data_IF_211169613812
#
_entry.id   IF_211169613812
#
_cell.length_a   1.000
_cell.length_b   1.000
_cell.length_c   1.000
_cell.angle_alpha   90.00
_cell.angle_beta   90.00
_cell.angle_gamma   90.00
#
_symmetry.space_group_name_H-M   'P 1'
#
loop_
_entity.id
_entity.type
_entity.pdbx_description
1 polymer ?
#
# COMPACT_ATOMS: atom_id res chain seq x y z
N UNK A 1 23.37 -21.86 15.76
CA UNK A 1 23.43 -23.04 14.64
C UNK A 1 22.37 -21.56 13.87
N UNK A 2 23.10 -21.93 12.24
CA UNK A 2 22.08 -20.92 11.66
C UNK A 2 20.42 -21.86 11.27
N UNK A 3 19.45 -21.24 11.38
CA UNK A 3 18.01 -21.98 11.19
C UNK A 3 17.46 -22.40 9.82
N UNK A 4 17.88 -23.42 9.39
CA UNK A 4 16.90 -24.13 8.37
C UNK A 4 15.21 -23.97 8.31
N UNK A 5 15.15 -23.61 7.45
CA UNK A 5 13.67 -23.39 6.95
C UNK A 5 12.91 -24.53 5.97
N UNK A 6 11.60 -24.58 6.41
CA UNK A 6 11.05 -25.48 5.68
C UNK A 6 10.57 -27.04 6.08
N UNK A 7 10.40 -28.13 5.92
CA UNK A 7 9.95 -29.02 6.21
C UNK A 7 11.30 -30.29 6.34
N UNK A 8 11.55 -29.88 8.07
CA UNK A 8 12.90 -30.75 8.27
C UNK A 8 12.37 -31.88 9.19
N UNK A 9 10.95 -32.14 9.27
CA UNK A 9 10.68 -33.67 10.09
C UNK A 9 11.50 -34.31 9.95
N UNK A 10 11.55 -35.80 10.27
CA UNK A 10 12.63 -36.75 9.73
C UNK A 10 13.38 -36.93 9.12
N UNK A 11 14.65 -35.43 9.41
CA UNK A 11 15.84 -35.35 8.37
C UNK A 11 16.96 -36.43 9.46
N UNK A 12 17.65 -37.26 8.86
CA UNK A 12 18.74 -37.58 9.73
C UNK A 12 19.83 -36.22 10.31
N UNK A 13 20.45 -36.40 11.45
CA UNK A 13 21.39 -35.63 11.68
C UNK A 13 22.28 -35.08 10.99
N UNK A 14 22.88 -36.00 10.01
CA UNK A 14 23.98 -35.99 9.25
C UNK A 14 23.88 -34.78 8.17
N UNK A 15 22.08 -35.30 7.70
CA UNK A 15 22.02 -34.53 6.57
C UNK A 15 21.56 -32.98 6.92
N UNK A 16 20.90 -32.70 8.11
CA UNK A 16 20.98 -31.40 8.66
C UNK A 16 22.16 -30.87 8.86
N UNK A 17 23.24 -31.70 9.52
CA UNK A 17 24.23 -30.36 9.72
C UNK A 17 25.06 -30.36 7.99
N UNK A 18 24.77 -30.99 6.86
CA UNK A 18 24.85 -30.82 5.67
C UNK A 18 24.37 -29.61 5.03
N UNK A 19 23.26 -29.71 5.02
CA UNK A 19 22.05 -28.21 5.24
C UNK A 19 22.89 -27.18 6.15
N UNK A 20 23.24 -26.67 7.26
CA UNK A 20 23.27 -26.22 7.99
C UNK A 20 25.34 -25.80 7.18
N UNK A 21 26.09 -26.36 6.86
CA UNK A 21 26.87 -25.76 5.81
C UNK A 21 26.87 -25.67 4.61
N UNK A 22 25.86 -25.33 4.36
CA UNK A 22 25.72 -24.65 3.15
C UNK A 22 25.79 -23.19 3.48
N UNK A 23 25.51 -22.63 4.40
CA UNK A 23 25.30 -21.43 4.64
C UNK A 23 26.98 -20.88 5.06
N UNK A 24 28.03 -21.89 5.12
CA UNK A 24 29.34 -21.69 5.07
C UNK A 24 29.97 -21.31 3.08
N UNK A 25 29.34 -21.87 2.07
CA UNK A 25 29.56 -21.77 0.85
C UNK A 25 29.11 -20.25 0.58
N UNK A 26 29.81 -19.94 -0.66
CA UNK A 26 30.07 -18.47 -1.10
C UNK A 26 29.66 -18.98 -2.61
N UNK A 27 29.15 -18.40 -3.54
CA UNK A 27 29.29 -18.23 -4.45
C UNK A 27 29.45 -16.96 -5.42
N UNK A 28 30.22 -16.57 -6.04
CA UNK A 28 30.76 -15.12 -6.58
C UNK A 28 29.74 -14.78 -7.37
N UNK A 29 29.56 -13.61 -7.21
CA UNK A 29 28.51 -12.80 -7.78
C UNK A 29 27.94 -12.99 -9.38
N UNK A 30 28.74 -13.01 -10.36
CA UNK A 30 28.73 -13.46 -11.39
C UNK A 30 27.49 -14.73 -11.72
N UNK A 31 27.68 -15.56 -11.17
CA UNK A 31 27.28 -17.08 -10.84
C UNK A 31 26.21 -16.87 -10.51
N UNK A 32 25.12 -17.78 -10.89
CA UNK A 32 23.70 -18.06 -10.11
C UNK A 32 24.05 -19.03 -9.29
N UNK A 33 24.62 -19.79 -9.76
CA UNK A 33 25.30 -20.99 -8.71
C UNK A 33 26.62 -21.53 -8.92
N UNK A 34 27.39 -22.07 -7.95
CA UNK A 34 28.67 -22.47 -8.58
C UNK A 34 28.19 -23.94 -8.66
N UNK A 35 29.28 -24.64 -10.26
CA UNK A 35 28.80 -25.99 -10.19
C UNK A 35 29.15 -26.89 -8.94
N UNK A 36 29.64 -26.52 -8.18
CA UNK A 36 30.31 -27.80 -7.30
C UNK A 36 28.71 -27.77 -5.98
N UNK A 37 28.05 -26.29 -6.06
CA UNK A 37 27.30 -25.95 -5.32
C UNK A 37 25.72 -26.41 -5.56
N UNK A 38 25.67 -26.68 -6.90
CA UNK A 38 24.95 -27.27 -7.53
C UNK A 38 24.78 -28.51 -7.46
N UNK A 39 25.77 -29.20 -7.57
CA UNK A 39 26.01 -31.02 -7.27
C UNK A 39 25.93 -30.88 -6.00
N UNK A 40 26.30 -30.92 -4.77
CA UNK A 40 25.80 -30.82 -3.63
C UNK A 40 24.54 -30.99 -3.36
N UNK A 41 24.31 -29.53 -3.88
CA UNK A 41 22.67 -29.45 -3.08
C UNK A 41 21.77 -30.66 -3.76
N UNK A 42 21.90 -30.89 -5.28
CA UNK A 42 21.30 -31.85 -6.00
C UNK A 42 21.16 -33.31 -5.21
N UNK A 43 23.11 -33.98 -5.04
CA UNK A 43 22.81 -34.94 -4.61
C UNK A 43 22.19 -35.18 -3.43
N UNK A 44 22.12 -33.74 -2.22
CA UNK A 44 21.46 -34.03 -0.74
C UNK A 44 20.24 -33.82 -1.09
N UNK A 45 19.55 -33.28 -2.14
CA UNK A 45 18.15 -33.06 -2.11
C UNK A 45 17.59 -34.37 -2.79
N UNK A 46 18.11 -35.12 -3.37
CA UNK A 46 18.25 -36.28 -3.98
C UNK A 46 17.89 -37.67 -2.99
N UNK A 47 18.72 -37.53 -1.84
CA UNK A 47 19.09 -38.44 -0.88
C UNK A 47 17.95 -38.02 -0.14
N UNK A 48 17.71 -36.73 0.46
CA UNK A 48 16.42 -36.11 1.68
C UNK A 48 15.02 -36.76 0.91
N UNK A 49 15.48 -36.38 -0.79
CA UNK A 49 13.63 -36.80 -1.46
C UNK A 49 12.75 -35.65 -1.46
N UNK A 50 13.59 -34.58 -1.11
CA UNK A 50 12.89 -33.01 -1.04
C UNK A 50 13.59 -32.03 -1.76
N UNK A 51 13.15 -31.59 -2.30
CA UNK A 51 13.59 -29.77 -2.75
C UNK A 51 14.53 -29.18 -1.86
N UNK A 52 15.41 -28.27 -2.16
CA UNK A 52 16.40 -27.64 -1.34
C UNK A 52 16.56 -26.30 -2.14
N UNK A 53 16.23 -24.95 -1.07
CA UNK A 53 16.03 -23.70 -1.73
C UNK A 53 17.36 -23.03 -1.40
N UNK A 54 18.06 -22.33 -1.84
CA UNK A 54 19.15 -21.47 -1.24
C UNK A 54 18.79 -20.22 -1.99
N UNK A 55 18.58 -18.99 -1.01
CA UNK A 55 18.61 -17.36 -1.07
C UNK A 55 20.09 -16.84 -0.84
N UNK A 56 20.32 -16.30 -1.87
CA UNK A 56 22.04 -16.01 -2.20
C UNK A 56 21.86 -14.12 -2.42
N UNK A 57 22.37 -13.22 -1.38
CA UNK A 57 22.77 -11.91 -1.67
C UNK A 57 23.26 -11.84 -2.85
N UNK A 58 23.62 -10.32 -3.31
CA UNK A 58 24.09 -9.85 -3.78
C UNK A 58 25.64 -10.00 -3.77
N UNK A 59 25.85 -10.34 -2.39
CA UNK A 59 27.57 -10.46 -1.98
C UNK A 59 28.18 -11.49 -2.59
N UNK A 60 27.35 -12.98 -2.87
CA UNK A 60 27.33 -14.13 -2.89
C UNK A 60 27.42 -14.61 -1.91
N UNK A 61 26.79 -14.45 -0.68
CA UNK A 61 26.38 -15.47 0.55
C UNK A 61 24.97 -15.93 0.26
N UNK A 62 25.09 -17.04 1.05
CA UNK A 62 23.92 -17.91 1.30
C UNK A 62 23.11 -17.11 2.78
N UNK A 63 22.20 -16.49 2.33
CA UNK A 63 21.44 -16.05 3.83
C UNK A 63 20.31 -16.70 3.99
N UNK A 64 19.44 -17.80 3.31
CA UNK A 64 18.49 -18.81 3.76
C UNK A 64 18.77 -20.05 2.96
N UNK A 65 18.47 -20.69 3.38
CA UNK A 65 18.66 -22.55 3.18
C UNK A 65 17.17 -22.70 3.69
N UNK A 66 16.41 -23.65 2.50
CA UNK A 66 15.06 -23.96 2.35
C UNK A 66 14.74 -25.29 2.20
N UNK A 67 14.25 -26.13 2.88
CA UNK A 67 14.16 -27.34 2.73
C UNK A 67 12.09 -27.77 2.63
N UNK A 68 12.09 -27.60 1.23
CA UNK A 68 10.61 -28.30 0.57
C UNK A 68 9.63 -29.44 0.76
N UNK A 69 8.74 -29.74 0.30
CA UNK A 69 8.38 -31.04 -0.48
C UNK A 69 8.71 -31.74 -1.81
N UNK A 70 8.78 -32.71 -2.12
CA UNK A 70 8.76 -33.15 -3.73
C UNK A 70 8.44 -32.11 -4.65
N UNK A 71 7.43 -31.13 -4.73
CA UNK A 71 6.86 -30.63 -5.63
C UNK A 71 7.39 -28.98 -5.38
N UNK A 72 7.22 -28.62 -4.03
CA UNK A 72 7.81 -26.81 -4.14
C UNK A 72 8.68 -26.91 -2.81
N UNK A 73 9.12 -25.72 -2.79
CA UNK A 73 9.71 -25.15 -1.66
C UNK A 73 8.74 -23.83 -1.64
N UNK A 74 9.07 -23.58 0.11
CA UNK A 74 7.91 -22.48 0.69
C UNK A 74 9.52 -21.28 1.11
N UNK A 75 8.99 -20.10 0.34
CA UNK A 75 10.58 -18.86 0.57
C UNK A 75 9.99 -18.48 1.48
N UNK A 76 10.82 -18.72 2.79
CA UNK A 76 10.52 -17.62 4.00
C UNK A 76 10.19 -15.94 3.58
N UNK A 77 8.95 -15.76 3.41
CA UNK A 77 8.77 -13.97 3.41
C UNK A 77 9.00 -13.32 5.01
N UNK A 78 10.24 -12.96 4.92
CA UNK A 78 10.98 -12.53 5.81
C UNK A 78 11.76 -10.76 5.45
N UNK A 79 12.64 -10.03 6.11
CA UNK A 79 12.69 -8.66 6.54
C UNK A 79 13.76 -8.49 4.66
N UNK A 80 13.09 -9.24 3.86
CA UNK A 80 13.88 -8.74 2.20
C UNK A 80 12.69 -8.38 1.12
N UNK A 81 12.18 -6.45 1.71
CA UNK A 81 12.09 -5.76 1.28
C UNK A 81 12.19 -5.57 -0.03
N UNK A 82 12.46 -5.25 -1.10
CA UNK A 82 13.41 -4.18 -2.03
C UNK A 82 12.45 -2.95 -2.06
N UNK A 83 13.51 -1.77 -2.04
CA UNK A 83 12.87 -0.57 -1.85
C UNK A 83 12.13 -0.22 -3.62
N UNK A 84 11.42 0.94 -3.50
CA UNK A 84 10.51 1.45 -4.38
C UNK A 84 11.42 1.44 -5.95
N UNK A 85 10.74 0.64 -6.81
CA UNK A 85 12.20 0.92 -8.41
C UNK A 85 13.15 0.21 -8.26
N UNK A 86 13.65 -1.32 -7.26
CA UNK A 86 14.88 -1.80 -7.20
C UNK A 86 13.99 -3.58 -6.59
N UNK A 87 14.71 -4.25 -7.48
CA UNK A 87 14.83 -5.47 -7.04
C UNK A 87 15.31 -6.47 -5.48
N UNK A 88 15.13 -7.36 -4.53
CA UNK A 88 15.35 -7.52 -3.45
C UNK A 88 16.70 -7.81 -3.11
N UNK A 89 17.69 -7.90 -3.89
CA UNK A 89 19.08 -7.93 -4.15
C UNK A 89 19.35 -9.27 -3.48
N UNK A 90 18.45 -10.44 -3.74
CA UNK A 90 18.45 -12.16 -3.66
C UNK A 90 17.95 -12.75 -4.81
N UNK A 91 18.70 -13.72 -5.12
CA UNK A 91 18.69 -14.82 -6.40
C UNK A 91 17.99 -16.52 -5.48
N UNK A 92 17.30 -16.85 -5.61
CA UNK A 92 16.60 -17.79 -5.45
C UNK A 92 17.26 -19.24 -6.43
N UNK A 93 18.38 -20.25 -5.78
CA UNK A 93 18.22 -21.11 -6.39
C UNK A 93 17.72 -22.80 -5.81
N UNK A 94 16.64 -23.21 -6.49
CA UNK A 94 16.27 -24.90 -5.91
C UNK A 94 16.84 -25.51 -6.88
N UNK A 95 16.12 -26.54 -6.36
CA UNK A 95 16.16 -28.13 -7.31
C UNK A 95 14.80 -28.89 -7.22
N UNK A 96 14.69 -29.09 -8.53
CA UNK A 96 13.61 -29.75 -8.82
C UNK A 96 14.20 -31.36 -8.54
N UNK A 97 13.45 -32.15 -7.99
CA UNK A 97 13.59 -33.44 -7.99
C UNK A 97 13.48 -34.33 -9.78
N UNK A 98 13.01 -33.86 -10.80
CA UNK A 98 12.95 -34.30 -12.11
C UNK A 98 13.68 -32.74 -13.02
N UNK A 99 14.11 -33.46 -13.83
CA UNK A 99 14.53 -32.13 -15.13
C UNK A 99 13.27 -31.37 -15.65
N UNK A 100 11.88 -31.30 -14.53
CA UNK A 100 11.04 -29.88 -15.16
C UNK A 100 11.53 -28.61 -15.19
N UNK A 101 10.69 -27.91 -16.18
CA UNK A 101 11.24 -26.52 -15.68
C UNK A 101 10.31 -25.31 -14.60
N UNK A 102 10.58 -24.31 -14.57
CA UNK A 102 10.22 -23.80 -13.33
C UNK A 102 8.53 -23.64 -13.44
N UNK A 103 8.10 -23.53 -12.24
CA UNK A 103 6.30 -23.99 -12.35
C UNK A 103 5.87 -22.69 -12.10
N UNK A 104 4.65 -22.36 -12.16
CA UNK A 104 3.92 -21.28 -11.89
C UNK A 104 3.79 -20.86 -10.70
N UNK A 105 4.33 -21.35 -9.41
CA UNK A 105 4.60 -21.14 -8.20
C UNK A 105 6.13 -20.30 -8.21
N UNK A 106 7.15 -20.64 -8.71
CA UNK A 106 8.50 -20.47 -8.81
C UNK A 106 8.38 -19.13 -9.64
N UNK A 107 7.64 -19.18 -10.26
CA UNK A 107 7.65 -17.58 -11.22
C UNK A 107 6.00 -16.37 -10.61
N UNK A 108 5.65 -16.83 -10.00
CA UNK A 108 4.73 -16.28 -9.20
C UNK A 108 5.65 -15.55 -7.82
N UNK A 109 6.43 -16.36 -7.40
CA UNK A 109 7.24 -16.01 -6.40
C UNK A 109 8.29 -15.34 -6.34
N UNK A 110 9.19 -15.48 -7.85
CA UNK A 110 10.02 -14.23 -8.30
C UNK A 110 9.69 -12.85 -8.58
N UNK A 111 7.98 -12.91 -8.87
CA UNK A 111 7.71 -11.44 -9.30
C UNK A 111 6.94 -10.85 -7.92
N UNK A 112 6.75 -11.86 -7.31
CA UNK A 112 6.12 -11.02 -5.83
C UNK A 112 7.13 -10.65 -4.57
N UNK A 113 8.20 -11.95 -4.81
CA UNK A 113 9.60 -11.30 -3.75
C UNK A 113 10.38 -10.18 -4.16
N UNK A 114 9.97 -9.95 -5.99
CA UNK A 114 10.87 -9.06 -6.45
C UNK A 114 12.35 -9.57 -6.71
N UNK A 115 12.17 -10.85 -6.77
CA UNK A 115 13.90 -11.64 -6.70
C UNK A 115 14.89 -11.10 -7.33
N UNK A 116 16.06 -10.90 -7.53
CA UNK A 116 17.22 -10.37 -8.60
C UNK A 116 16.96 -12.11 -9.64
N UNK A 117 16.80 -12.84 -9.25
CA UNK A 117 16.49 -14.25 -10.31
C UNK A 117 16.08 -15.25 -9.54
N UNK A 118 15.12 -16.47 -10.29
CA UNK A 118 14.68 -17.50 -10.04
C UNK A 118 15.26 -18.30 -10.55
N UNK A 119 16.09 -19.71 -10.03
CA UNK A 119 16.56 -21.21 -11.05
C UNK A 119 16.20 -22.11 -10.29
N UNK A 120 15.62 -22.87 -11.10
CA UNK A 120 15.26 -24.86 -10.86
C UNK A 120 16.86 -25.42 -11.43
N UNK A 121 17.64 -26.47 -10.71
CA UNK A 121 18.29 -27.44 -11.14
C UNK A 121 17.24 -28.74 -11.55
N UNK A 122 17.41 -29.19 -12.51
CA UNK A 122 16.76 -30.02 -12.66
C UNK A 122 17.73 -31.19 -12.33
N UNK A 123 17.29 -32.50 -12.08
CA UNK A 123 17.67 -33.40 -11.31
C UNK A 123 17.79 -35.11 -12.57
N UNK A 124 18.82 -35.58 -12.91
CA UNK A 124 18.85 -36.92 -13.13
C UNK A 124 18.23 -37.81 -12.23
N UNK A 125 18.12 -39.79 -12.44
CA UNK A 125 17.62 -40.61 -11.94
C UNK A 125 18.59 -40.79 -10.89
N UNK A 126 19.84 -40.34 -10.85
CA UNK A 126 20.88 -40.19 -10.07
C UNK A 126 21.50 -39.62 -9.05
N UNK A 127 20.48 -38.17 -8.87
CA UNK A 127 20.48 -37.28 -8.27
C UNK A 127 21.75 -36.41 -8.78
N UNK A 128 22.58 -36.56 -9.95
CA UNK A 128 23.44 -35.39 -10.48
C UNK A 128 22.86 -34.21 -11.18
N UNK A 129 23.01 -32.87 -11.32
CA UNK A 129 22.16 -31.72 -11.86
C UNK A 129 22.72 -31.92 -13.22
N UNK A 130 20.81 -31.43 -13.92
CA UNK A 130 20.99 -31.58 -15.66
C UNK A 130 21.19 -30.67 -15.77
N UNK A 131 18.95 -29.96 -16.65
CA UNK A 131 19.28 -28.51 -16.94
C UNK A 131 19.10 -27.75 -15.80
N UNK A 132 19.41 -25.85 -16.18
CA UNK A 132 19.14 -25.29 -14.92
C UNK A 132 18.38 -24.40 -15.48
N UNK A 133 16.64 -24.52 -15.24
CA UNK A 133 15.92 -23.46 -15.84
C UNK A 133 15.63 -22.01 -15.26
N UNK A 134 16.12 -21.06 -15.59
CA UNK A 134 16.08 -19.75 -14.98
C UNK A 134 15.00 -18.68 -15.51
N UNK A 135 15.02 -17.87 -14.10
CA UNK A 135 13.93 -16.63 -15.23
C UNK A 135 14.49 -15.43 -14.47
N UNK A 136 14.19 -14.03 -14.73
CA UNK A 136 14.34 -13.08 -14.08
C UNK A 136 12.60 -11.88 -14.11
N UNK A 137 12.46 -11.18 -13.06
CA UNK A 137 11.31 -10.03 -13.52
C UNK A 137 11.78 -9.22 -14.83
N UNK A 138 10.73 -9.01 -15.93
CA UNK A 138 10.79 -8.39 -17.11
C UNK A 138 9.73 -7.26 -16.82
N UNK A 139 10.66 -5.67 -16.53
CA UNK A 139 10.15 -4.37 -16.07
C UNK A 139 9.57 -3.98 -17.24
N UNK A 140 7.93 -3.34 -16.91
CA UNK A 140 7.44 -2.37 -18.14
C UNK A 140 6.38 -2.99 -18.05
N UNK A 141 5.43 -2.46 -19.23
CA UNK A 141 3.74 -3.17 -19.68
C UNK A 141 4.20 -3.86 -21.00
N UNK A 142 4.50 -5.24 -20.67
CA UNK A 142 4.51 -6.63 -22.12
C UNK A 142 3.71 -6.83 -22.14
N UNK A 143 3.17 -7.32 -23.50
CA UNK A 143 1.73 -8.17 -23.66
C UNK A 143 2.20 -9.45 -23.04
N UNK A 144 3.09 -10.11 -22.82
CA UNK A 144 3.52 -11.25 -21.93
C UNK A 144 4.01 -11.36 -20.86
N UNK A 145 4.00 -12.36 -20.41
CA UNK A 145 4.08 -12.43 -18.78
C UNK A 145 5.39 -11.68 -17.98
N UNK A 146 5.03 -11.72 -16.69
CA UNK A 146 5.61 -10.09 -15.90
C UNK A 146 7.43 -11.04 -15.46
N UNK A 147 7.78 -11.98 -16.19
CA UNK A 147 9.24 -12.82 -16.60
C UNK A 147 9.36 -13.26 -17.55
N UNK A 148 11.03 -12.53 -17.88
CA UNK A 148 11.72 -13.45 -19.24
C UNK A 148 12.42 -15.08 -18.45
N UNK A 149 11.92 -15.90 -19.24
CA UNK A 149 12.47 -17.73 -19.26
C UNK A 149 13.69 -17.30 -19.79
N UNK A 150 15.18 -17.64 -19.61
CA UNK A 150 16.68 -17.61 -19.98
C UNK A 150 16.04 -18.97 -20.39
N UNK A 151 17.22 -19.26 -21.92
CA UNK A 151 17.28 -21.12 -22.60
C UNK A 151 17.77 -21.48 -21.08
N UNK A 152 17.26 -23.31 -21.07
CA UNK A 152 17.67 -23.65 -20.34
C UNK A 152 19.50 -23.55 -20.38
N UNK A 153 20.22 -23.62 -18.99
CA UNK A 153 21.39 -23.66 -19.02
C UNK A 153 21.97 -25.26 -18.85
N UNK A 154 23.52 -25.31 -19.16
CA UNK A 154 23.91 -26.56 -18.62
C UNK A 154 24.35 -26.51 -16.92
N UNK A 155 24.68 -27.64 -16.41
CA UNK A 155 25.34 -27.22 -15.21
C UNK A 155 26.87 -26.60 -14.55
N UNK A 156 27.64 -26.67 -16.46
CA UNK A 156 28.87 -26.66 -16.29
C UNK A 156 28.45 -24.67 -16.78
N UNK A 157 27.26 -23.95 -17.30
CA UNK A 157 27.81 -23.05 -17.38
C UNK A 157 26.67 -21.92 -17.12
N UNK A 158 27.08 -22.35 -15.60
CA UNK A 158 26.02 -21.30 -14.75
C UNK A 158 26.47 -19.64 -14.28
N UNK A 159 28.15 -19.49 -14.99
CA UNK A 159 28.37 -17.89 -14.54
C UNK A 159 27.83 -17.01 -16.01
N UNK A 160 26.54 -16.79 -15.56
CA UNK A 160 25.50 -15.92 -16.80
C UNK A 160 25.84 -14.55 -16.81
N UNK A 161 26.80 -14.14 -15.83
CA UNK A 161 26.95 -12.34 -15.46
C UNK A 161 25.70 -11.99 -14.59
N UNK A 162 25.20 -12.78 -13.57
CA UNK A 162 23.93 -12.60 -12.81
C UNK A 162 23.65 -10.92 -12.71
N UNK A 163 25.25 -10.02 -12.71
CA UNK A 163 25.39 -8.31 -11.67
C UNK A 163 25.02 -7.45 -13.05
N UNK A 164 25.47 -8.46 -14.25
CA UNK A 164 24.93 -7.34 -15.55
C UNK A 164 23.69 -7.33 -15.69
N UNK A 165 23.01 -8.71 -15.55
CA UNK A 165 21.71 -8.85 -15.98
C UNK A 165 20.32 -8.01 -14.33
N UNK A 166 20.88 -8.02 -13.95
CA UNK A 166 20.20 -7.16 -12.36
C UNK A 166 20.23 -5.93 -12.44
N UNK A 167 21.77 -5.59 -12.83
CA UNK A 167 22.01 -3.78 -13.43
C UNK A 167 21.26 -3.35 -14.44
N UNK A 168 20.67 -3.93 -15.75
CA UNK A 168 19.94 -3.89 -16.64
C UNK A 168 18.65 -3.68 -16.27
N UNK A 169 17.78 -4.39 -15.44
CA UNK A 169 16.58 -4.87 -15.04
C UNK A 169 16.59 -3.64 -14.15
N UNK A 170 16.90 -2.82 -13.40
CA UNK A 170 17.01 -2.13 -12.25
C UNK A 170 17.12 -0.77 -12.55
N UNK A 171 17.85 -0.27 -13.94
CA UNK A 171 18.06 0.92 -14.86
C UNK A 171 16.60 0.73 -15.66
N UNK A 172 16.34 0.07 -16.15
CA UNK A 172 14.92 0.09 -16.68
C UNK A 172 13.78 0.17 -15.54
N UNK A 173 13.58 -0.66 -14.24
CA UNK A 173 12.64 -0.35 -13.53
C UNK A 173 12.76 1.29 -12.71
N UNK A 174 13.62 2.01 -12.89
CA UNK A 174 14.15 2.99 -12.28
C UNK A 174 14.17 4.40 -13.58
N UNK A 175 14.23 3.80 -14.88
CA UNK A 175 13.86 4.56 -16.20
C UNK A 175 12.17 4.61 -16.02
N UNK A 176 11.80 3.02 -15.61
CA UNK A 176 9.74 3.40 -15.64
C UNK A 176 9.46 4.03 -14.83
N UNK A 177 10.16 4.32 -13.78
CA UNK A 177 9.72 4.53 -12.43
C UNK A 177 9.82 6.30 -12.31
N UNK A 178 11.19 6.66 -12.97
CA UNK A 178 11.56 8.25 -13.16
C UNK A 178 11.18 8.76 -14.81
N UNK A 179 10.64 7.78 -15.41
CA UNK A 179 10.34 8.84 -16.67
C UNK A 179 8.94 8.77 -16.38
N UNK A 180 8.19 7.96 -15.77
CA UNK A 180 6.68 8.65 -15.20
C UNK A 180 6.53 9.72 -14.17
N UNK A 181 7.40 9.61 -13.43
CA UNK A 181 7.54 10.24 -11.92
C UNK A 181 7.83 12.11 -12.05
N UNK A 182 8.61 11.82 -13.18
CA UNK A 182 9.31 12.93 -13.63
C UNK A 182 8.64 13.69 -14.61
N UNK A 183 8.10 12.86 -15.40
CA UNK A 183 6.99 13.84 -16.35
C UNK A 183 5.51 14.36 -15.97
N UNK A 184 5.23 13.61 -14.71
CA UNK A 184 3.76 14.31 -13.95
C UNK A 184 4.57 14.36 -12.75
N UNK A 185 5.24 13.81 -11.81
CA UNK A 185 5.11 14.70 -10.39
C UNK A 185 4.11 14.26 -9.79
N UNK A 186 3.39 13.03 -9.71
CA UNK A 186 2.27 12.54 -9.79
C UNK A 186 2.70 11.19 -9.45
N UNK A 187 1.84 10.14 -7.70
CA UNK A 187 1.56 8.90 -7.45
C UNK A 187 0.85 8.58 -8.62
N UNK A 188 0.96 7.30 -8.92
CA UNK A 188 0.73 6.65 -9.59
C UNK A 188 0.08 5.09 -9.20
N UNK A 189 -1.37 5.07 -9.13
CA UNK A 189 -2.61 4.21 -8.34
C UNK A 189 -2.86 2.70 -9.23
N UNK A 190 -2.97 1.90 -8.51
CA UNK A 190 -4.28 0.62 -8.67
C UNK A 190 -5.16 1.04 -7.94
N UNK A 191 -6.58 1.23 -8.22
CA UNK A 191 -7.33 1.34 -7.46
C UNK A 191 -8.35 -0.37 -7.29
N UNK A 192 -8.31 -0.47 -5.81
CA UNK A 192 -9.35 -2.16 -5.60
C UNK A 192 -10.22 -2.20 -5.19
N UNK A 193 -11.48 -2.49 -5.39
CA UNK A 193 -12.99 -2.71 -4.56
C UNK A 193 -13.22 -4.23 -4.25
N UNK A 194 -13.36 -4.09 -3.08
CA UNK A 194 -14.15 -5.85 -3.09
C UNK A 194 -15.27 -5.90 -2.68
N UNK A 195 -16.33 -5.70 -3.07
CA UNK A 195 -17.72 -5.92 -2.40
C UNK A 195 -18.68 -6.97 -3.02
N UNK A 196 -19.49 -7.37 -2.32
CA UNK A 196 -21.24 -7.94 -2.18
C UNK A 196 -22.01 -7.55 -2.52
N UNK A 197 -21.75 -6.10 -3.08
CA UNK A 197 -22.91 -5.24 -3.44
C UNK A 197 -23.09 -4.97 -4.75
N UNK A 198 -24.35 -4.91 -5.27
CA UNK A 198 -24.79 -4.62 -6.93
C UNK A 198 -24.25 -4.20 -7.27
N UNK A 199 -23.49 -4.42 -9.16
CA UNK A 199 -22.25 -4.10 -9.93
C UNK A 199 -22.75 -2.63 -10.09
N UNK A 200 -23.51 -2.15 -9.90
CA UNK A 200 -24.18 -0.89 -10.14
C UNK A 200 -23.83 0.01 -9.14
N UNK A 201 -23.32 -0.05 -7.60
CA UNK A 201 -23.49 0.51 -6.35
C UNK A 201 -21.65 0.17 -6.24
N UNK A 202 -20.84 -0.78 -6.89
CA UNK A 202 -19.35 -0.79 -7.03
C UNK A 202 -19.22 -0.27 -7.94
N UNK A 203 -19.61 0.03 -8.61
CA UNK A 203 -18.96 1.12 -10.44
C UNK A 203 -19.29 2.59 -10.15
N UNK A 204 -20.31 3.07 -8.97
CA UNK A 204 -20.68 4.22 -8.48
C UNK A 204 -19.43 4.45 -7.89
N UNK A 205 -19.06 3.66 -6.65
CA UNK A 205 -18.28 3.62 -5.79
C UNK A 205 -16.73 3.91 -6.38
N UNK A 206 -16.82 2.67 -7.04
CA UNK A 206 -15.10 3.06 -7.83
C UNK A 206 -14.91 4.37 -8.62
N UNK A 207 -16.14 4.80 -9.43
CA UNK A 207 -16.06 6.26 -10.07
C UNK A 207 -15.77 7.38 -8.61
N UNK A 208 -16.13 7.51 -7.80
CA UNK A 208 -16.08 8.32 -7.13
C UNK A 208 -14.55 7.85 -6.38
N UNK A 209 -14.14 6.78 -6.10
CA UNK A 209 -12.44 6.52 -5.47
C UNK A 209 -11.76 7.16 -6.52
N UNK A 210 -12.22 7.02 -7.90
CA UNK A 210 -11.31 7.58 -8.83
C UNK A 210 -11.20 9.17 -8.88
N UNK A 211 -12.10 9.46 -8.79
CA UNK A 211 -12.11 10.97 -8.34
C UNK A 211 -11.68 11.76 -7.10
N UNK A 212 -11.60 10.79 -6.18
CA UNK A 212 -10.94 11.25 -4.86
C UNK A 212 -9.70 11.04 -5.01
N UNK A 213 -8.65 9.99 -5.88
CA UNK A 213 -7.63 10.21 -6.09
C UNK A 213 -7.32 10.89 -7.69
N UNK A 214 -7.55 11.47 -8.08
CA UNK A 214 -7.61 12.47 -8.96
C UNK A 214 -7.39 13.50 -8.56
N UNK A 215 -8.38 14.50 -7.05
CA UNK A 215 -8.72 15.25 -6.38
C UNK A 215 -7.08 15.37 -5.33
N UNK A 216 -6.83 14.32 -5.07
CA UNK A 216 -5.19 13.88 -4.22
C UNK A 216 -4.24 14.26 -5.27
N UNK A 217 -4.10 14.51 -6.61
CA UNK A 217 -3.06 14.25 -7.32
C UNK A 217 -2.53 13.09 -7.69
N UNK A 218 -3.48 12.11 -7.88
CA UNK A 218 -2.60 10.51 -7.84
C UNK A 218 -3.46 10.43 -9.37
N UNK A 219 -2.88 9.97 -10.30
CA UNK A 219 -2.56 9.36 -11.46
C UNK A 219 -3.29 7.66 -10.92
N UNK A 220 -4.72 7.69 -11.85
CA UNK A 220 -5.25 6.34 -11.57
C UNK A 220 -4.78 5.64 -12.88
N UNK A 221 -3.88 4.56 -12.62
CA UNK A 221 -3.68 3.88 -14.04
C UNK A 221 -4.61 2.62 -14.37
N UNK A 222 -5.42 2.29 -13.37
CA UNK A 222 -6.19 0.79 -13.77
C UNK A 222 -7.23 0.71 -12.65
N UNK A 223 -7.84 -0.40 -12.04
CA UNK A 223 -9.21 -0.42 -11.57
C UNK A 223 -9.39 -2.32 -11.46
N UNK A 224 -9.00 -2.60 -10.60
CA UNK A 224 -9.42 -4.18 -10.37
C UNK A 224 -10.64 -4.33 -9.50
N UNK A 225 -11.99 -5.38 -9.90
CA UNK A 225 -12.96 -5.26 -8.86
C UNK A 225 -12.99 -6.86 -8.71
N UNK A 226 -13.20 -7.16 -7.21
CA UNK A 226 -13.64 -8.42 -6.66
C UNK A 226 -15.24 -8.75 -5.92
N UNK A 227 -15.73 -9.52 -7.09
CA UNK A 227 -17.20 -9.26 -6.21
C UNK A 227 -16.75 -10.80 -5.49
N UNK A 228 -17.77 -10.42 -4.18
CA UNK A 228 -17.70 -11.82 -3.25
C UNK A 228 -18.50 -11.85 -2.61
N UNK A 229 -19.20 -12.71 -2.37
CA UNK A 229 -20.44 -13.09 -1.31
C UNK A 229 -19.94 -13.00 0.20
N UNK A 230 -18.85 -13.23 0.21
CA UNK A 230 -18.24 -13.40 1.68
C UNK A 230 -16.81 -12.94 1.53
N UNK A 231 -16.47 -11.87 2.26
CA UNK A 231 -14.79 -10.86 1.95
C UNK A 231 -14.13 -11.71 3.69
N UNK A 232 -12.92 -11.89 2.73
CA UNK A 232 -11.48 -12.58 3.53
C UNK A 232 -11.72 -11.50 4.63
N UNK A 233 -11.43 -11.85 6.05
CA UNK A 233 -11.30 -11.51 7.21
C UNK A 233 -9.88 -11.06 7.39
N UNK A 234 -8.66 -11.59 6.82
CA UNK A 234 -7.68 -11.54 7.09
C UNK A 234 -7.16 -10.96 5.54
N UNK A 235 -7.14 -10.56 4.40
CA UNK A 235 -6.80 -10.05 3.40
C UNK A 235 -7.31 -9.12 2.76
N UNK A 236 -8.83 -9.06 2.97
CA UNK A 236 -10.30 -8.60 1.87
C UNK A 236 -10.17 -9.31 0.96
N UNK A 237 -9.16 -9.36 0.04
CA UNK A 237 -8.82 -9.93 -1.10
C UNK A 237 -8.22 -11.20 -1.02
N UNK A 238 -8.61 -12.51 -1.98
CA UNK A 238 -7.68 -13.85 -2.14
C UNK A 238 -6.40 -13.69 -2.26
N UNK A 239 -5.44 -14.42 -1.14
CA UNK A 239 -4.25 -14.59 -1.48
C UNK A 239 -3.52 -14.67 -2.87
N UNK A 240 -4.23 -15.67 -4.39
CA UNK A 240 -4.61 -15.52 -5.62
C UNK A 240 -4.09 -14.45 -6.33
N UNK A 241 -5.55 -13.50 -6.04
CA UNK A 241 -5.46 -11.80 -6.50
C UNK A 241 -5.07 -11.18 -5.77
N UNK A 242 -4.21 -11.53 -4.84
CA UNK A 242 -3.69 -10.35 -4.44
C UNK A 242 -1.87 -10.53 -4.93
N UNK A 243 -1.65 -11.40 -5.29
CA UNK A 243 -0.77 -12.09 -6.15
C UNK A 243 -0.88 -11.57 -7.41
N UNK A 244 -2.17 -11.34 -8.18
CA UNK A 244 -2.40 -10.98 -9.62
C UNK A 244 -2.13 -9.46 -9.58
N UNK A 245 -2.19 -8.86 -8.63
CA UNK A 245 -2.63 -7.54 -8.31
C UNK A 245 -1.20 -6.99 -8.23
N UNK A 246 -0.49 -7.79 -7.47
CA UNK A 246 1.54 -7.35 -7.17
C UNK A 246 1.58 -7.67 -8.42
N UNK A 247 1.46 -8.20 -9.18
CA UNK A 247 2.11 -8.65 -10.59
C UNK A 247 1.39 -7.24 -11.73
N UNK A 248 0.36 -7.25 -11.55
CA UNK A 248 0.11 -6.20 -12.40
C UNK A 248 0.41 -4.82 -11.99
N UNK A 249 0.31 -4.11 -10.95
CA UNK A 249 1.10 -2.90 -10.36
C UNK A 249 2.68 -3.08 -10.75
N UNK A 250 3.41 -3.85 -10.71
CA UNK A 250 4.40 -4.39 -11.18
C UNK A 250 4.33 -3.50 -12.87
N UNK A 251 4.07 -4.55 -13.46
CA UNK A 251 3.77 -4.13 -15.19
C UNK A 251 2.97 -3.07 -15.40
N UNK A 252 2.40 -2.11 -14.63
CA UNK A 252 1.91 -0.98 -15.13
C UNK A 252 2.91 0.01 -14.11
N UNK A 253 3.59 -0.14 -13.48
CA UNK A 253 4.36 0.70 -12.71
C UNK A 253 3.99 1.46 -11.04
N UNK A 254 2.95 0.93 -11.23
CA UNK A 254 2.24 1.51 -9.85
C UNK A 254 3.30 1.58 -9.08
N UNK A 255 3.26 3.30 -7.96
CA UNK A 255 3.65 3.42 -6.77
C UNK A 255 2.71 2.97 -5.53
N UNK A 256 1.74 2.94 -5.74
CA UNK A 256 0.32 2.53 -4.56
C UNK A 256 -1.04 1.99 -4.83
N UNK A 257 -1.05 1.12 -3.87
CA UNK A 257 -2.66 0.42 -3.92
C UNK A 257 -3.62 1.02 -3.04
N UNK A 258 -4.78 1.41 -3.95
CA UNK A 258 -5.68 2.31 -3.36
C UNK A 258 -7.16 1.54 -2.93
N UNK A 259 -7.35 0.89 -1.97
CA UNK A 259 -8.62 0.33 -1.63
C UNK A 259 -9.53 1.09 -1.54
N UNK A 260 -10.86 0.53 -1.78
CA UNK A 260 -12.13 1.41 -1.39
C UNK A 260 -12.67 0.97 -0.20
N UNK A 261 -13.03 -0.03 0.40
CA UNK A 261 -12.91 -0.34 2.06
C UNK A 261 -11.83 -0.03 2.68
N UNK A 262 -12.62 0.22 3.68
CA UNK A 262 -11.69 0.85 5.18
C UNK A 262 -10.60 -0.83 5.28
N UNK A 263 -9.30 -0.52 5.47
CA UNK A 263 -8.62 -1.53 5.97
C UNK A 263 -8.39 -1.63 7.32
N UNK A 264 -8.55 -2.78 8.01
CA UNK A 264 -8.25 -3.10 9.94
C UNK A 264 -6.80 -3.44 9.73
N UNK A 265 -6.27 -3.27 11.05
CA UNK A 265 -4.41 -3.15 11.15
C UNK A 265 -4.10 -4.57 10.77
N UNK A 266 -5.05 -5.56 10.96
CA UNK A 266 -4.27 -7.12 10.66
C UNK A 266 -4.16 -7.00 8.86
N UNK A 267 -5.24 -6.46 8.14
CA UNK A 267 -5.29 -6.87 6.64
C UNK A 267 -4.15 -5.90 5.94
N UNK A 268 -3.62 -4.67 6.35
CA UNK A 268 -2.86 -3.84 6.22
C UNK A 268 -1.62 -4.36 6.31
N UNK A 269 -1.15 -5.05 7.57
CA UNK A 269 -0.20 -6.07 7.57
C UNK A 269 -0.32 -6.97 6.85
N UNK A 270 -0.86 -7.63 6.75
CA UNK A 270 -1.03 -8.95 5.82
C UNK A 270 -0.98 -8.71 4.07
N UNK A 271 -1.39 -7.37 3.79
CA UNK A 271 -1.28 -7.37 2.68
C UNK A 271 -0.04 -6.28 2.13
N UNK A 272 1.08 -5.78 3.80
CA UNK A 272 1.93 -5.08 3.43
C UNK A 272 3.31 -6.26 3.41
N UNK A 273 3.25 -7.03 3.73
CA UNK A 273 4.21 -8.36 4.58
C UNK A 273 4.15 -9.31 2.96
N UNK A 274 3.48 -9.21 1.91
CA UNK A 274 3.27 -9.35 0.93
C UNK A 274 3.25 -9.21 -0.59
N UNK A 275 3.05 -7.25 -0.12
CA UNK A 275 3.29 -6.79 -1.67
C UNK A 275 4.28 -5.50 -0.85
N UNK A 276 5.07 -5.35 -1.65
CA UNK A 276 6.18 -4.39 -1.44
C UNK A 276 6.12 -3.05 -1.89
N UNK A 277 4.70 -2.43 -1.59
CA UNK A 277 4.10 -0.94 -2.71
C UNK A 277 3.24 -0.88 -1.45
N UNK A 278 3.51 1.37 -1.20
CA UNK A 278 2.44 1.66 -0.42
C UNK A 278 0.95 0.78 -0.31
N UNK A 279 0.07 0.68 0.36
CA UNK A 279 -1.64 0.73 0.65
C UNK A 279 -1.58 1.59 1.53
N UNK A 280 -2.90 2.20 0.65
CA UNK A 280 -3.73 2.69 1.43
C UNK A 280 -5.44 2.27 1.37
N UNK A 281 -6.43 3.06 2.17
CA UNK A 281 -7.41 2.94 1.84
C UNK A 281 -8.50 4.32 1.68
N UNK A 282 -9.58 4.44 1.34
CA UNK A 282 -10.14 5.19 0.90
C UNK A 282 -9.85 6.13 2.43
N UNK A 283 -10.31 6.09 3.61
CA UNK A 283 -10.47 6.65 4.55
C UNK A 283 -9.16 7.29 4.84
N UNK A 284 -7.92 6.68 4.39
CA UNK A 284 -6.75 7.48 4.47
C UNK A 284 -6.45 8.14 2.91
N UNK A 285 -7.05 8.32 1.87
CA UNK A 285 -6.68 8.98 0.73
C UNK A 285 -7.57 10.11 1.23
N UNK A 286 -8.90 10.31 1.51
CA UNK A 286 -9.55 11.45 2.20
C UNK A 286 -9.28 12.39 3.32
N UNK A 287 -8.32 11.67 3.84
CA UNK A 287 -7.66 12.68 4.97
C UNK A 287 -6.22 13.33 4.45
N UNK A 288 -5.46 12.64 3.24
CA UNK A 288 -4.76 13.15 2.20
C UNK A 288 -5.23 14.56 1.69
N UNK A 289 -6.44 14.31 0.80
CA UNK A 289 -6.60 15.49 0.37
C UNK A 289 -7.43 16.46 1.11
N UNK A 290 -7.82 16.21 2.66
CA UNK A 290 -7.88 17.23 3.18
C UNK A 290 -6.61 17.81 3.70
N UNK A 291 -5.44 16.94 3.83
CA UNK A 291 -4.42 17.92 4.19
C UNK A 291 -3.24 18.84 3.60
N UNK A 292 -3.92 18.55 2.36
CA UNK A 292 -3.59 19.28 1.39
C UNK A 292 -4.31 20.41 1.31
N UNK A 293 -5.84 20.66 1.73
CA UNK A 293 -6.81 21.68 1.20
C UNK A 293 -7.02 22.38 2.59
N UNK A 294 -6.10 21.89 3.83
CA UNK A 294 -6.64 22.69 5.19
C UNK A 294 -5.42 23.88 4.96
N UNK A 295 -6.31 25.00 4.89
CA UNK A 295 -5.49 26.14 5.14
C UNK A 295 -5.49 27.23 6.32
N UNK A 296 -7.12 27.03 7.34
CA UNK A 296 -6.73 27.50 8.45
C UNK A 296 -6.22 26.96 9.73
N UNK A 297 -5.96 27.54 10.54
CA UNK A 297 -4.86 26.86 11.81
C UNK A 297 -6.15 25.77 12.42
N UNK A 298 -7.16 26.34 12.59
CA UNK A 298 -8.06 25.14 12.84
C UNK A 298 -8.22 23.86 12.22
N UNK A 299 -8.36 23.54 10.80
CA UNK A 299 -8.65 22.54 10.11
C UNK A 299 -7.57 22.08 9.56
N UNK A 300 -5.45 22.66 9.95
CA UNK A 300 -4.67 22.03 9.95
C UNK A 300 -4.88 20.77 11.30
N UNK A 301 -5.15 21.63 12.52
CA UNK A 301 -5.18 20.99 13.77
C UNK A 301 -6.52 19.83 13.82
N UNK A 302 -7.10 19.50 12.72
CA UNK A 302 -8.48 19.15 13.06
C UNK A 302 -8.27 17.55 12.05
N UNK A 303 -7.37 17.99 10.98
CA UNK A 303 -6.48 17.11 9.93
C UNK A 303 -5.65 16.57 10.22
N UNK A 304 -4.66 16.68 11.30
CA UNK A 304 -3.39 16.48 11.74
C UNK A 304 -4.25 15.10 12.96
N UNK A 305 -5.08 16.13 13.89
CA UNK A 305 -6.22 15.15 14.62
C UNK A 305 -6.58 13.32 14.45
N UNK A 306 -7.22 13.42 13.29
CA UNK A 306 -7.79 12.52 12.44
C UNK A 306 -6.80 11.56 11.95
N UNK A 307 -5.57 12.32 11.24
CA UNK A 307 -4.53 11.30 9.93
C UNK A 307 -3.69 10.66 11.32
N UNK A 308 -3.68 11.35 13.01
CA UNK A 308 -2.70 10.39 14.04
C UNK A 308 -3.53 9.57 14.41
N UNK A 309 -5.22 9.88 14.97
CA UNK A 309 -6.03 9.10 15.74
C UNK A 309 -6.36 7.46 14.78
N UNK A 310 -6.24 7.84 13.42
CA UNK A 310 -6.59 6.82 12.19
C UNK A 310 -5.51 5.99 12.16
N UNK A 311 -4.58 6.32 11.97
CA UNK A 311 -2.75 6.21 11.70
C UNK A 311 -2.19 5.06 13.10
N UNK A 312 -2.68 5.55 14.35
CA UNK A 312 -2.65 5.16 15.83
C UNK A 312 -2.52 3.57 15.57
N UNK A 313 -3.84 3.23 15.90
CA UNK A 313 -4.14 1.41 15.81
C UNK A 313 -3.49 1.12 14.54
N UNK A 314 -2.86 1.56 13.53
CA UNK A 314 -2.71 1.21 12.11
C UNK A 314 -0.83 1.15 12.40
N UNK A 315 -0.43 1.65 13.40
CA UNK A 315 1.27 1.99 13.68
C UNK A 315 1.45 0.46 13.84
N UNK A 316 2.23 -0.07 12.56
CA UNK A 316 2.68 -1.60 12.36
C UNK A 316 4.05 -0.90 12.88
N UNK A 317 4.82 -2.06 13.36
CA UNK A 317 6.03 -2.46 13.60
C UNK A 317 6.81 -2.52 11.79
N UNK A 318 6.93 -1.38 11.08
CA UNK A 318 7.98 -1.28 10.47
C UNK A 318 9.25 -1.47 11.41
N UNK A 319 10.01 -2.78 11.54
CA UNK A 319 11.14 -3.09 11.99
C UNK A 319 11.51 -3.95 12.88
N UNK A 320 11.04 -5.21 12.70
CA UNK A 320 11.30 -6.90 13.30
C UNK A 320 12.81 -6.99 13.38
N UNK A 321 13.21 -6.73 12.39
CA UNK A 321 14.85 -6.55 12.19
C UNK A 321 15.66 -5.86 12.67
N UNK A 322 15.05 -4.30 12.67
CA UNK A 322 16.12 -3.55 13.97
C UNK A 322 15.72 -3.67 15.13
N UNK A 323 14.69 -3.90 15.35
CA UNK A 323 14.61 -4.62 17.47
C UNK A 323 15.44 -5.78 17.74
N UNK A 324 15.57 -6.17 17.02
CA UNK A 324 16.14 -7.96 16.93
C UNK A 324 18.03 -7.48 17.27
N UNK A 325 18.40 -6.60 16.19
CA UNK A 325 19.64 -5.86 16.47
C UNK A 325 19.77 -5.01 17.65
N UNK A 326 18.55 -4.58 18.26
CA UNK A 326 19.02 -3.65 19.26
C UNK A 326 18.69 -4.69 20.78
N UNK A 327 18.20 -5.46 20.66
CA UNK A 327 17.79 -7.08 21.93
C UNK A 327 18.96 -7.89 21.72
N UNK A 328 19.71 -8.10 21.08
CA UNK A 328 20.42 -9.28 21.08
C UNK A 328 21.75 -8.96 21.35
N UNK A 329 22.33 -8.60 22.53
CA UNK A 329 23.79 -8.46 23.39
C UNK A 329 23.11 -7.57 24.73
N UNK A 330 23.21 -7.93 25.51
CA UNK A 330 23.61 -7.44 27.13
C UNK A 330 23.24 -6.26 27.63
N UNK A 331 22.03 -5.37 27.17
CA UNK A 331 21.46 -4.34 27.85
C UNK A 331 20.63 -4.83 28.79
N UNK A 332 20.65 -4.71 30.56
CA UNK A 332 19.82 -4.90 31.39
C UNK A 332 19.42 -3.29 31.62
N UNK A 333 18.52 -2.74 30.77
CA UNK A 333 17.90 -1.59 30.98
C UNK A 333 16.48 -1.27 30.45
N UNK A 334 15.22 -0.64 30.91
CA UNK A 334 14.30 -0.19 30.69
C UNK A 334 14.01 0.27 29.10
N UNK A 335 14.72 -0.48 28.24
CA UNK A 335 14.44 0.19 26.86
C UNK A 335 13.50 -0.16 26.24
N UNK A 336 12.57 0.86 26.18
CA UNK A 336 11.23 0.85 25.15
C UNK A 336 11.11 0.31 23.80
N UNK A 337 10.22 -0.31 23.17
CA UNK A 337 10.80 -0.50 21.98
C UNK A 337 9.91 0.71 20.80
N UNK A 338 11.08 0.87 19.73
CA UNK A 338 11.34 2.07 18.86
C UNK A 338 9.07 2.65 18.60
N UNK A 339 8.53 0.94 18.38
CA UNK A 339 7.42 1.80 18.28
C UNK A 339 6.57 1.54 18.87
N UNK A 340 6.57 1.39 20.61
CA UNK A 340 6.28 2.08 21.60
C UNK A 340 6.62 3.71 21.96
N UNK A 341 7.91 4.30 21.90
CA UNK A 341 8.42 5.39 21.39
C UNK A 341 7.32 5.99 20.38
N UNK A 342 7.01 5.71 19.43
CA UNK A 342 6.64 6.39 18.43
C UNK A 342 4.73 6.12 18.74
N UNK A 343 4.11 5.70 19.39
CA UNK A 343 2.82 5.34 19.84
C UNK A 343 2.72 6.22 20.78
N UNK A 344 4.01 6.27 21.97
CA UNK A 344 3.60 7.52 22.92
C UNK A 344 3.59 8.82 22.57
N UNK A 345 4.61 9.11 21.51
CA UNK A 345 4.43 10.22 20.89
C UNK A 345 3.49 10.74 20.45
N UNK A 346 2.62 9.83 19.54
CA UNK A 346 1.47 10.11 18.55
C UNK A 346 0.37 10.27 19.49
N UNK A 347 0.77 9.41 20.92
CA UNK A 347 -0.57 9.77 22.14
C UNK A 347 -0.36 11.35 22.67
N UNK A 348 0.69 11.34 23.07
CA UNK A 348 1.03 12.77 23.57
C UNK A 348 0.60 14.11 22.53
N UNK A 349 1.15 13.68 21.15
CA UNK A 349 0.50 14.69 19.76
C UNK A 349 -0.95 14.92 20.10
N UNK A 350 -1.00 13.92 19.87
CA UNK A 350 -2.98 13.62 20.34
C UNK A 350 -3.65 14.65 21.52
N UNK A 351 -2.99 14.18 22.19
CA UNK A 351 -3.65 15.21 23.78
C UNK A 351 -3.11 16.50 23.54
N UNK A 352 -2.09 17.00 22.90
CA UNK A 352 -2.21 18.44 22.61
C UNK A 352 -2.42 19.16 21.64
N UNK A 353 -2.63 17.92 20.92
CA UNK A 353 -3.80 19.04 19.37
C UNK A 353 -5.39 19.26 20.08
N UNK A 354 -5.63 17.95 20.90
CA UNK A 354 -6.82 18.25 21.38
C UNK A 354 -7.38 19.41 22.71
N UNK A 355 -6.01 19.17 23.30
CA UNK A 355 -6.37 20.62 24.37
C UNK A 355 -6.55 22.08 23.45
N UNK A 356 -5.56 22.14 22.37
CA UNK A 356 -5.66 23.09 21.06
C UNK A 356 -6.96 23.58 20.38
N UNK A 357 -7.27 22.43 20.06
CA UNK A 357 -9.21 22.46 19.77
C UNK A 357 -9.89 22.91 20.49
N UNK A 358 -9.45 22.15 21.68
CA UNK A 358 -10.54 22.67 22.64
C UNK A 358 -10.66 24.62 22.90
N UNK A 359 -9.28 25.20 22.98
CA UNK A 359 -8.98 26.71 22.96
C UNK A 359 -10.21 27.47 21.81
N UNK A 360 -9.48 26.76 20.43
CA UNK A 360 -10.51 27.15 19.24
C UNK A 360 -11.86 27.52 19.45
N UNK A 361 -12.26 26.06 19.66
CA UNK A 361 -13.78 25.98 20.59
C UNK A 361 -14.53 26.93 21.07
N UNK A 362 -13.92 27.26 21.95
CA UNK A 362 -13.98 28.35 23.11
C UNK A 362 -14.13 29.54 22.29
N UNK A 363 -13.45 29.70 21.72
CA UNK A 363 -13.07 31.17 20.96
C UNK A 363 -14.49 31.27 19.89
N UNK A 364 -15.04 30.27 19.25
CA UNK A 364 -15.91 30.23 18.62
C UNK A 364 -17.36 30.54 18.95
N UNK A 365 -17.12 29.73 20.17
CA UNK A 365 -19.13 29.90 21.11
C UNK A 365 -18.75 31.65 21.48
N UNK A 366 -17.73 32.25 21.91
CA UNK A 366 -17.69 33.53 21.83
C UNK A 366 -18.11 34.66 20.72
N UNK A 367 -17.82 34.24 19.53
CA UNK A 367 -18.04 34.70 18.41
C UNK A 367 -19.38 34.59 17.94
N UNK A 368 -19.93 33.54 17.92
CA UNK A 368 -21.45 32.97 18.03
C UNK A 368 -22.49 33.24 19.05
N UNK A 369 -21.98 33.45 20.42
CA UNK A 369 -22.61 34.87 21.08
C UNK A 369 -22.89 36.15 20.68
N UNK A 370 -21.85 36.25 20.61
CA UNK A 370 -21.77 38.01 19.76
C UNK A 370 -22.72 38.25 18.32
N UNK A 371 -22.97 36.96 17.66
CA UNK A 371 -23.60 37.37 16.45
C UNK A 371 -25.02 37.26 16.81
N UNK A 372 -25.18 36.05 17.44
CA UNK A 372 -26.95 36.02 17.94
C UNK A 372 -27.52 37.00 19.09
N UNK A 373 -26.48 38.08 19.12
CA UNK A 373 -27.16 39.17 20.26
C UNK A 373 -27.40 39.78 19.36
N UNK A 374 -27.07 39.86 17.77
CA UNK A 374 -27.56 40.73 16.82
C UNK A 374 -28.66 40.26 15.59
N UNK A 375 -28.60 38.97 15.87
CA UNK A 375 -30.08 38.82 15.50
C UNK A 375 -29.76 38.49 13.62
N UNK A 376 -28.26 38.04 13.28
CA UNK A 376 -28.48 38.14 11.59
C UNK A 376 -28.41 36.71 11.26
N UNK A 377 -29.53 35.90 10.41
CA UNK A 377 -29.87 34.76 10.13
C UNK A 377 -28.92 34.06 9.48
N UNK A 378 -28.54 33.01 9.31
CA UNK A 378 -27.60 31.85 8.87
C UNK A 378 -28.07 31.08 8.15
N UNK A 379 -28.11 31.02 6.83
CA UNK A 379 -28.05 30.22 5.77
C UNK A 379 -26.98 29.21 5.48
N UNK A 380 -26.79 28.46 5.78
CA UNK A 380 -26.29 26.89 5.28
C UNK A 380 -26.29 26.34 3.88
N UNK A 381 -25.48 26.39 3.29
CA UNK A 381 -25.55 25.58 2.10
C UNK A 381 -24.95 24.05 2.00
N UNK A 382 -25.39 23.10 1.97
CA UNK A 382 -25.33 22.12 1.98
C UNK A 382 -25.52 20.91 1.03
N UNK A 383 -24.84 19.61 0.87
CA UNK A 383 -24.74 18.67 -0.40
C UNK A 383 -23.56 18.02 -0.46
N UNK A 384 -23.80 17.03 -1.90
CA UNK A 384 -22.30 16.12 -2.19
C UNK A 384 -21.56 17.14 -2.46
N UNK A 385 -20.41 16.52 -2.55
CA UNK A 385 -18.97 17.07 -3.59
C UNK A 385 -19.55 17.43 -4.74
N UNK A 386 -18.76 18.67 -4.88
CA UNK A 386 -19.07 19.18 -6.84
C UNK A 386 -20.40 19.22 -7.04
N UNK A 387 -21.46 19.33 -6.03
CA UNK A 387 -22.93 19.55 -6.82
C UNK A 387 -22.87 21.15 -6.61
N UNK A 388 -21.80 22.04 -7.06
CA UNK A 388 -22.22 23.09 -7.13
C UNK A 388 -22.24 24.41 -6.36
N UNK A 389 -22.37 23.80 -4.98
CA UNK A 389 -22.16 24.72 -3.43
C UNK A 389 -21.47 26.16 -3.57
N UNK A 390 -20.20 25.69 -3.96
CA UNK A 390 -19.23 26.83 -3.70
C UNK A 390 -19.59 28.16 -5.34
N UNK A 391 -20.19 27.39 -6.34
CA UNK A 391 -20.40 28.13 -7.29
C UNK A 391 -21.61 29.09 -7.04
N UNK A 392 -22.34 28.46 -6.64
CA UNK A 392 -24.21 28.99 -6.00
C UNK A 392 -23.14 30.55 -5.22
N UNK A 393 -22.91 30.01 -3.52
CA UNK A 393 -22.22 31.14 -2.98
C UNK A 393 -21.79 32.18 -3.38
N UNK A 394 -20.56 31.85 -4.97
CA UNK A 394 -20.30 33.41 -5.60
C UNK A 394 -21.13 33.61 -6.02
N UNK A 395 -21.93 33.26 -6.53
CA UNK A 395 -22.90 33.62 -7.47
C UNK A 395 -24.05 34.63 -6.59
N UNK A 396 -24.46 34.22 -5.63
CA UNK A 396 -25.04 34.93 -4.90
C UNK A 396 -24.52 36.02 -4.32
N UNK A 397 -23.13 35.92 -3.67
CA UNK A 397 -22.29 37.13 -2.87
C UNK A 397 -21.45 37.98 -3.76
N UNK A 398 -21.22 37.40 -5.32
CA UNK A 398 -20.29 38.15 -5.66
C UNK A 398 -18.73 38.35 -5.15
N UNK A 399 -18.62 37.01 -4.56
CA UNK A 399 -17.52 36.48 -4.16
C UNK A 399 -16.26 35.71 -5.07
N UNK A 400 -14.79 35.74 -4.54
CA UNK A 400 -14.30 35.05 -5.49
C UNK A 400 -13.66 33.66 -4.66
N UNK A 401 -14.79 32.81 -3.84
CA UNK A 401 -14.30 31.47 -2.98
C UNK A 401 -14.25 30.48 -4.33
N UNK A 402 -13.16 29.85 -3.77
CA UNK A 402 -12.35 29.17 -4.62
C UNK A 402 -13.17 27.99 -5.27
N UNK A 403 -13.66 27.88 -6.20
CA UNK A 403 -14.88 26.61 -6.84
C UNK A 403 -14.19 26.12 -8.26
N UNK A 404 -13.32 24.87 -7.59
CA UNK A 404 -12.68 23.97 -8.66
C UNK A 404 -13.78 22.41 -8.72
N UNK A 405 -13.87 21.96 -9.92
CA UNK A 405 -13.95 20.27 -9.96
C UNK A 405 -13.54 19.28 -9.70
N UNK A 406 -12.86 19.67 -8.16
CA UNK A 406 -12.40 18.65 -7.45
C UNK A 406 -13.10 18.40 -6.08
N UNK A 407 -13.05 16.79 -5.43
CA UNK A 407 -13.85 16.51 -4.63
C UNK A 407 -12.74 17.11 -3.54
N UNK A 408 -14.00 17.83 -1.88
CA UNK A 408 -13.50 18.72 -1.19
C UNK A 408 -12.31 19.90 -1.60
N UNK A 409 -12.86 20.56 -2.89
CA UNK A 409 -12.28 21.92 -2.69
C UNK A 409 -12.44 22.79 -1.46
N UNK A 410 -13.88 22.96 -0.92
CA UNK A 410 -14.09 23.45 0.42
C UNK A 410 -14.13 22.81 1.75
N UNK A 411 -12.64 22.78 2.35
CA UNK A 411 -12.77 22.24 3.67
C UNK A 411 -13.35 23.23 5.08
N UNK A 412 -12.60 24.07 4.70
CA UNK A 412 -12.88 25.02 5.98
C UNK A 412 -14.42 26.37 5.68
N UNK A 413 -15.46 26.15 5.94
CA UNK A 413 -16.11 26.77 5.94
C UNK A 413 -15.91 28.19 5.80
N UNK A 414 -16.79 28.69 4.16
CA UNK A 414 -16.53 30.13 3.88
C UNK A 414 -18.17 30.89 4.09
N UNK A 415 -18.37 31.78 5.38
CA UNK A 415 -19.15 32.72 5.14
C UNK A 415 -19.14 34.20 4.87
N UNK A 416 -20.15 34.23 4.34
CA UNK A 416 -19.70 35.91 3.56
C UNK A 416 -21.64 36.38 3.71
N UNK A 417 -21.88 37.85 3.87
CA UNK A 417 -23.20 38.75 3.73
C UNK A 417 -23.56 38.63 2.44
N UNK A 418 -24.86 38.49 2.62
CA UNK A 418 -25.48 39.06 1.32
C UNK A 418 -27.06 39.79 1.94
N UNK A 419 -27.12 40.56 1.14
CA UNK A 419 -28.06 41.91 1.71
C UNK A 419 -29.19 41.45 0.59
N UNK A 420 -30.41 41.39 1.02
CA UNK A 420 -31.73 41.27 0.20
C UNK A 420 -32.22 42.60 -0.26
N UNK A 421 -32.78 42.80 -1.18
CA UNK A 421 -33.30 44.07 -1.69
C UNK A 421 -34.52 44.84 -0.71
N UNK A 422 -34.90 43.86 0.22
CA UNK A 422 -35.65 44.24 1.42
C UNK A 422 -34.86 44.62 2.69
N UNK A 423 -33.63 45.18 3.08
CA UNK A 423 -32.99 45.64 4.25
C UNK A 423 -32.98 44.22 5.12
N UNK A 424 -32.97 43.17 4.91
CA UNK A 424 -32.94 41.87 6.03
C UNK A 424 -31.20 41.40 5.04
N UNK A 425 -30.46 41.40 5.92
CA UNK A 425 -28.87 41.07 5.66
C UNK A 425 -28.91 39.64 6.69
N UNK A 426 -27.97 38.85 5.54
CA UNK A 426 -28.08 37.23 5.66
C UNK A 426 -26.45 36.94 5.61
N UNK A 427 -26.35 35.84 6.55
CA UNK A 427 -24.91 35.49 6.69
C UNK A 427 -24.96 33.89 5.43
N UNK A 428 -24.60 34.00 4.74
CA UNK A 428 -24.17 32.30 4.01
C UNK A 428 -22.92 31.83 4.28
N UNK A 429 -23.55 30.43 4.13
CA UNK A 429 -22.07 30.16 4.83
C UNK A 429 -21.83 28.43 3.68
N UNK A 430 -20.77 28.40 3.03
CA UNK A 430 -20.44 27.20 2.06
C UNK A 430 -19.56 26.46 2.93
N UNK A 431 -20.57 24.48 3.05
CA UNK A 431 -20.05 23.79 3.96
C UNK A 431 -19.51 22.82 3.06
N UNK A 432 -18.56 21.98 4.08
CA UNK A 432 -17.53 20.59 3.19
C UNK A 432 -19.16 19.74 2.38
N UNK A 433 -18.33 19.50 1.29
CA UNK A 433 -19.16 18.58 0.78
C UNK A 433 -19.49 17.45 0.79
N UNK A 434 -20.48 16.47 1.32
CA UNK A 434 -20.85 15.36 1.85
C UNK A 434 -19.80 14.48 0.61
N UNK A 435 -20.12 12.94 1.06
CA UNK A 435 -19.39 11.96 -0.04
C UNK A 435 -20.02 10.42 0.46
N UNK A 436 -19.85 9.63 -0.27
CA UNK A 436 -20.69 8.47 0.23
C UNK A 436 -19.59 7.64 1.24
N UNK A 437 -20.58 7.31 2.33
CA UNK A 437 -19.95 6.01 3.02
C UNK A 437 -18.61 7.11 3.85
N UNK A 438 -19.28 7.62 4.33
CA UNK A 438 -18.03 8.87 5.30
C UNK A 438 -17.69 7.74 6.98
N UNK A 439 -16.64 7.57 6.58
CA UNK A 439 -16.56 6.51 7.94
C UNK A 439 -15.99 7.42 8.96
N UNK A 440 -16.54 6.87 10.46
CA UNK A 440 -16.98 7.65 11.85
C UNK A 440 -15.42 8.33 12.35
N UNK A 441 -14.19 7.76 11.87
CA UNK A 441 -13.09 7.96 12.57
C UNK A 441 -13.00 9.16 11.18
N UNK A 442 -13.17 10.03 10.42
CA UNK A 442 -13.70 11.24 9.77
C UNK A 442 -14.39 11.72 10.49
N UNK A 443 -15.41 11.97 10.95
CA UNK A 443 -16.13 12.69 11.36
C UNK A 443 -15.36 13.45 12.12
N UNK A 444 -14.10 13.00 12.79
CA UNK A 444 -13.68 14.31 14.14
C UNK A 444 -12.92 15.69 12.65
N UNK A 445 -12.07 14.87 11.96
CA UNK A 445 -12.19 15.78 10.87
C UNK A 445 -13.14 16.99 10.88
N UNK A 446 -14.28 16.45 10.27
CA UNK A 446 -15.75 17.22 9.93
C UNK A 446 -16.26 17.96 11.25
N UNK A 447 -15.90 17.53 12.44
CA UNK A 447 -16.71 18.31 13.69
C UNK A 447 -16.90 19.94 13.39
N UNK A 448 -16.31 20.30 13.21
CA UNK A 448 -16.12 22.03 13.20
C UNK A 448 -16.84 22.40 11.91
N UNK A 449 -17.01 21.78 10.89
CA UNK A 449 -17.33 22.27 9.55
C UNK A 449 -18.86 21.83 9.87
N UNK A 450 -19.16 20.65 10.65
CA UNK A 450 -20.60 20.01 11.24
C UNK A 450 -21.46 20.91 12.09
N UNK A 451 -20.78 21.48 13.46
CA UNK A 451 -20.99 22.33 14.30
C UNK A 451 -21.37 23.56 13.70
N UNK A 452 -20.92 23.56 12.73
CA UNK A 452 -21.78 24.96 11.92
C UNK A 452 -22.65 25.02 11.44
N UNK A 453 -23.68 23.78 10.90
CA UNK A 453 -24.80 23.20 10.47
C UNK A 453 -25.52 23.77 11.41
N UNK A 454 -25.22 22.90 12.46
CA UNK A 454 -26.40 22.96 13.56
C UNK A 454 -26.49 24.74 14.25
N UNK A 455 -25.82 25.55 13.86
CA UNK A 455 -26.11 26.91 13.86
C UNK A 455 -26.36 27.69 13.06
N UNK A 456 -27.25 26.67 11.98
CA UNK A 456 -27.84 27.11 10.99
C UNK A 456 -29.28 27.36 11.19
N UNK A 457 -29.71 28.37 10.87
CA UNK A 457 -31.38 28.74 10.79
C UNK A 457 -32.06 27.92 9.26
N UNK A 458 -31.22 27.87 8.90
CA UNK A 458 -31.68 27.55 7.06
C UNK A 458 -30.73 26.70 6.64
N UNK A 459 -31.20 25.50 6.12
CA UNK A 459 -30.10 24.61 5.44
C UNK A 459 -30.58 24.52 3.93
N UNK A 460 -29.64 24.51 3.16
CA UNK A 460 -30.19 24.89 1.66
C UNK A 460 -29.64 23.70 0.94
N UNK A 461 -30.31 22.61 0.84
CA UNK A 461 -29.54 21.41 -0.29
C UNK A 461 -29.54 21.46 -1.73
N UNK A 462 -28.31 21.51 -1.77
CA UNK A 462 -27.56 21.57 -3.51
C UNK A 462 -27.52 20.21 -3.91
N UNK A 463 -29.09 19.62 -4.81
CA UNK A 463 -28.42 18.61 -5.45
C UNK A 463 -27.72 18.85 -6.97
N UNK A 464 -26.97 17.86 -7.63
CA UNK A 464 -26.69 17.91 -9.16
C UNK A 464 -27.50 16.67 -9.93
N UNK A 465 -28.44 17.59 -10.64
CA UNK A 465 -29.54 16.79 -11.06
C UNK A 465 -29.15 16.03 -12.60
N UNK A 466 -27.67 16.24 -13.57
CA UNK A 466 -27.17 15.44 -13.80
C UNK A 466 -26.51 14.32 -13.52
N UNK A 467 -26.31 14.28 -12.28
CA UNK A 467 -25.44 12.97 -11.31
C UNK A 467 -26.75 11.17 -11.77
N UNK A 468 -26.49 10.50 -11.98
CA UNK A 468 -27.55 9.52 -12.43
C UNK A 468 -27.96 8.86 -11.19
N UNK A 469 -27.06 9.24 -9.98
CA UNK A 469 -27.43 8.61 -8.55
C UNK A 469 -27.81 9.85 -7.72
N UNK A 470 -28.78 11.09 -8.16
CA UNK A 470 -28.95 12.29 -7.90
C UNK A 470 -30.06 12.02 -6.11
N UNK A 471 -30.81 10.88 -7.06
CA UNK A 471 -31.82 10.05 -5.70
C UNK A 471 -31.26 9.71 -4.64
N UNK A 472 -30.10 9.13 -4.41
CA UNK A 472 -29.55 8.51 -3.32
C UNK A 472 -28.90 9.71 -2.98
N UNK A 473 -28.91 11.27 -3.15
CA UNK A 473 -28.28 12.01 -2.73
C UNK A 473 -29.18 13.21 -2.41
N UNK A 474 -30.46 13.01 -2.34
CA UNK A 474 -31.71 13.51 -1.07
C UNK A 474 -31.85 13.24 0.10
#
# INVERSE_FOLDING_TARGET
MKKIYGNTAGLKAGSIRRLENLYRRRVPPEFLVTPELARDVSLLSHEIRRQIGLLINRQGRIVTVVVGDTKKIVIPTGDYHAAPGRLNGLRCVHTHLNNDPLTPDDLTDLSLLRLDLMAAIGQSADGLPQEVHAAHVLPGPSERLPYRLLPPLPPAALDIDCLATIQAIEEELERLATGHTAATGRDRALLVSVSSDSRRRTQESMAELRELAHSAGIEVIGSVIQHREQVDHRFLIGTGKLQELAIHALQEAATIIVFDQELNPSQIRSITDQIALKVIDRTQLILDIFAQRARSREGKLQVELAQLKYMLPRLVGRNTALSRLAGGIGGRGPGESKLEIDRRRARERIQRLEAALDEVRRHRRQLRAKRNKKGLPVISIIGYTNAGKSTLLNTLTHSRVLAESRLFATLDPSSRRLRFPRDIEVIVTDTVGFIRDLPRDLMVAFRAALEELESADLLLHVIDVSNPGFEDQI
#
